data_IF_004708252220
#
_entry.id   IF_004708252220
#
_cell.length_a   1.000
_cell.length_b   1.000
_cell.length_c   1.000
_cell.angle_alpha   90.00
_cell.angle_beta   90.00
_cell.angle_gamma   90.00
#
_symmetry.space_group_name_H-M   'P 1'
#
loop_
_entity.id
_entity.type
_entity.pdbx_description
1 polymer ?
#
# COMPACT_ATOMS: atom_id res chain seq x y z
N UNK A 1 17.08 -12.83 18.11
CA UNK A 1 16.67 -12.99 16.51
C UNK A 1 15.69 -12.35 15.98
N UNK A 2 15.06 -11.56 15.54
CA UNK A 2 14.05 -11.57 14.93
C UNK A 2 14.45 -12.66 13.34
N UNK A 3 13.37 -13.52 13.83
CA UNK A 3 13.22 -14.13 12.43
C UNK A 3 12.77 -13.40 10.78
N UNK A 4 13.56 -14.15 9.76
CA UNK A 4 13.12 -13.54 8.08
C UNK A 4 11.78 -13.78 8.45
N UNK A 5 10.39 -13.38 9.10
CA UNK A 5 9.41 -12.64 9.30
C UNK A 5 9.05 -11.61 8.15
N UNK A 6 7.88 -11.75 7.06
CA UNK A 6 7.57 -10.92 6.29
C UNK A 6 6.25 -10.45 6.75
N UNK A 7 5.71 -9.35 6.69
CA UNK A 7 3.97 -8.62 6.27
C UNK A 7 3.61 -9.11 5.08
N UNK A 8 2.72 -9.88 5.31
CA UNK A 8 1.76 -10.23 4.42
C UNK A 8 0.48 -9.27 4.29
N UNK A 9 -0.16 -8.58 3.47
CA UNK A 9 -1.12 -7.96 3.09
C UNK A 9 -1.85 -8.68 1.63
N UNK A 10 -2.08 -8.19 0.47
CA UNK A 10 -3.11 -8.58 -0.51
C UNK A 10 -2.28 -9.50 -1.02
N UNK A 11 -1.08 -9.79 -0.82
CA UNK A 11 0.13 -11.33 -1.16
C UNK A 11 0.40 -10.95 -2.70
N UNK A 12 -0.47 -10.43 -3.55
CA UNK A 12 0.02 -10.32 -4.78
C UNK A 12 1.53 -9.65 -5.56
N UNK A 13 2.44 -9.97 -4.54
CA UNK A 13 3.51 -9.77 -5.39
C UNK A 13 4.60 -11.07 -4.22
N UNK A 14 4.11 -10.77 -3.12
CA UNK A 14 5.07 -11.72 -2.17
C UNK A 14 4.87 -13.26 -2.59
N UNK A 15 3.38 -13.86 -2.55
CA UNK A 15 2.87 -15.21 -3.08
C UNK A 15 3.78 -15.79 -4.61
N UNK A 16 3.36 -14.85 -5.56
CA UNK A 16 4.14 -14.97 -6.43
C UNK A 16 5.64 -15.65 -6.61
N UNK A 17 6.41 -14.00 -5.91
CA UNK A 17 7.78 -14.82 -5.59
C UNK A 17 8.56 -15.43 -4.32
N UNK A 18 7.22 -15.96 -4.01
CA UNK A 18 7.50 -17.52 -2.87
C UNK A 18 7.30 -18.84 -4.17
N UNK A 19 5.95 -19.16 -4.94
CA UNK A 19 6.26 -19.88 -5.56
C UNK A 19 7.37 -19.63 -6.56
N UNK A 20 7.93 -18.65 -6.25
CA UNK A 20 9.05 -18.85 -7.54
C UNK A 20 10.29 -19.55 -6.94
N UNK A 21 10.19 -19.36 -5.80
CA UNK A 21 11.45 -19.06 -4.68
C UNK A 21 12.66 -18.41 -4.61
N UNK A 22 12.27 -17.05 -5.55
CA UNK A 22 12.37 -15.50 -5.08
C UNK A 22 12.55 -15.00 -3.45
N UNK A 23 11.55 -15.37 -2.94
CA UNK A 23 11.70 -15.36 -1.56
C UNK A 23 11.56 -16.48 -0.96
N UNK A 24 11.92 -16.78 0.70
CA UNK A 24 11.22 -18.01 1.19
C UNK A 24 11.64 -17.29 2.62
N UNK A 25 10.49 -16.32 3.50
CA UNK A 25 10.43 -16.07 4.75
C UNK A 25 10.06 -17.40 5.42
N UNK A 26 10.42 -17.26 6.76
CA UNK A 26 10.29 -18.03 7.63
C UNK A 26 8.80 -18.06 7.90
N UNK A 27 8.80 -16.73 8.11
CA UNK A 27 7.05 -16.58 8.71
C UNK A 27 6.14 -15.39 8.10
N UNK A 28 4.68 -15.80 8.12
CA UNK A 28 4.19 -14.26 7.29
C UNK A 28 3.11 -14.02 8.63
N UNK A 29 3.47 -12.37 9.08
CA UNK A 29 2.25 -12.19 9.77
C UNK A 29 1.06 -11.28 8.84
N UNK A 30 0.29 -11.87 8.59
CA UNK A 30 -0.76 -11.62 8.18
C UNK A 30 -1.61 -10.26 8.29
N UNK A 31 -1.72 -9.30 7.85
CA UNK A 31 -2.35 -8.19 8.38
C UNK A 31 -3.62 -7.54 7.99
N UNK A 32 -4.16 -8.52 6.64
CA UNK A 32 -5.66 -8.26 6.52
C UNK A 32 -6.79 -8.21 7.18
N UNK A 33 -6.49 -9.18 8.60
CA UNK A 33 -7.65 -9.17 9.71
C UNK A 33 -7.63 -8.08 10.87
N UNK A 34 -6.63 -6.87 10.58
CA UNK A 34 -6.63 -5.72 11.12
C UNK A 34 -7.77 -4.63 10.42
N UNK A 35 -8.95 -4.79 11.39
CA UNK A 35 -9.99 -3.56 10.60
C UNK A 35 -9.63 -2.48 11.21
N UNK A 36 -8.61 -1.50 11.49
CA UNK A 36 -8.10 -0.49 11.95
C UNK A 36 -7.34 -0.10 10.72
N UNK A 37 -6.81 -0.93 9.91
CA UNK A 37 -6.13 -0.54 8.12
C UNK A 37 -7.31 -1.25 7.15
N UNK A 38 -8.32 -0.84 7.10
CA UNK A 38 -9.09 -0.70 6.43
C UNK A 38 -9.72 0.49 6.30
N UNK A 39 -10.03 0.81 4.85
CA UNK A 39 -11.53 1.43 4.43
C UNK A 39 -10.68 2.88 4.27
N UNK A 40 -11.24 4.16 3.96
CA UNK A 40 -11.50 5.18 3.42
C UNK A 40 -12.26 6.47 3.95
N UNK A 41 -11.27 6.99 4.49
CA UNK A 41 -11.85 8.31 4.85
C UNK A 41 -11.65 9.74 4.73
N UNK A 42 -12.67 10.35 4.27
CA UNK A 42 -12.56 11.92 3.57
C UNK A 42 -12.96 13.00 4.60
N UNK A 43 -12.07 13.83 5.08
CA UNK A 43 -12.88 14.69 6.27
C UNK A 43 -12.40 16.05 5.24
N UNK A 44 -13.03 16.88 4.57
CA UNK A 44 -12.56 18.27 4.58
C UNK A 44 -12.01 17.96 3.14
N UNK A 45 -10.77 18.58 3.17
CA UNK A 45 -9.48 18.47 2.20
C UNK A 45 -8.77 17.53 2.76
N UNK A 46 -9.08 16.44 3.06
CA UNK A 46 -7.87 15.16 3.64
C UNK A 46 -8.29 14.30 3.39
N UNK A 47 -8.13 13.38 2.93
CA UNK A 47 -8.06 12.07 2.19
C UNK A 47 -7.11 11.08 3.11
N UNK A 48 -7.77 9.76 4.29
CA UNK A 48 -7.30 9.56 4.71
C UNK A 48 -7.12 7.65 3.96
N UNK A 49 -6.62 6.87 3.25
CA UNK A 49 -6.62 5.68 3.03
C UNK A 49 -5.75 4.55 3.78
N UNK A 50 -6.50 3.90 5.04
CA UNK A 50 -5.73 2.62 5.32
C UNK A 50 -4.79 1.49 4.47
N UNK A 51 -4.26 1.25 5.09
CA UNK A 51 -2.54 0.35 4.44
C UNK A 51 -3.35 -0.66 3.51
N UNK A 52 -4.50 -1.70 4.13
CA UNK A 52 -4.82 -2.69 4.03
C UNK A 52 -6.41 -2.40 2.83
N UNK A 53 -6.62 -1.19 2.38
CA UNK A 53 -7.66 -0.63 1.60
C UNK A 53 -6.99 -1.14 0.09
N UNK A 54 -8.22 -2.15 -0.42
CA UNK A 54 -7.96 -3.02 -1.64
C UNK A 54 -7.95 -1.95 -2.90
N UNK A 55 -7.41 -2.41 -4.06
CA UNK A 55 -7.33 -1.36 -4.99
C UNK A 55 -8.54 -1.68 -5.61
N UNK A 56 -9.42 -2.42 -5.31
CA UNK A 56 -10.75 -2.18 -5.80
C UNK A 56 -11.71 -1.23 -4.84
N UNK A 57 -11.40 -1.17 -3.46
CA UNK A 57 -11.94 -0.24 -3.07
C UNK A 57 -11.66 1.25 -3.24
N UNK A 58 -9.91 1.45 -3.09
CA UNK A 58 -9.54 2.92 -3.68
C UNK A 58 -10.50 3.06 -4.86
N UNK A 59 -10.45 2.25 -6.08
CA UNK A 59 -11.35 2.54 -7.34
C UNK A 59 -12.48 2.44 -7.39
N UNK A 60 -13.28 2.21 -6.33
CA UNK A 60 -14.68 2.10 -6.49
C UNK A 60 -15.20 3.38 -5.40
N UNK A 61 -14.95 2.89 -4.44
CA UNK A 61 -15.12 4.07 -3.35
C UNK A 61 -15.94 5.66 -4.20
N UNK A 62 -16.82 6.11 -3.68
CA UNK A 62 -18.05 6.94 -3.97
C UNK A 62 -17.49 8.51 -3.60
N UNK A 63 -16.73 8.18 -2.12
CA UNK A 63 -16.65 9.65 -1.87
C UNK A 63 -15.12 10.01 -2.21
N UNK A 64 -14.49 9.08 -2.62
CA UNK A 64 -13.02 9.01 -3.06
C UNK A 64 -12.85 9.81 -4.75
N UNK A 65 -13.86 8.93 -5.69
CA UNK A 65 -13.77 9.44 -6.91
C UNK A 65 -14.67 10.82 -6.73
N UNK A 66 -15.51 11.60 -5.93
CA UNK A 66 -15.66 12.66 -5.52
C UNK A 66 -14.40 13.98 -5.07
N UNK A 67 -13.71 13.17 -4.54
CA UNK A 67 -13.20 14.19 -3.71
C UNK A 67 -11.31 13.88 -4.51
N UNK A 68 -10.89 12.76 -5.45
CA UNK A 68 -9.53 13.11 -5.86
C UNK A 68 -9.75 11.91 -7.04
N UNK A 69 -10.73 12.03 -8.04
CA UNK A 69 -11.08 11.25 -8.99
C UNK A 69 -9.98 10.53 -9.93
N UNK A 70 -8.49 11.50 -9.92
CA UNK A 70 -7.66 10.75 -10.56
C UNK A 70 -6.98 9.41 -9.79
N UNK A 71 -6.75 9.72 -8.70
CA UNK A 71 -6.47 8.70 -8.22
C UNK A 71 -7.68 7.51 -8.08
N UNK A 72 -8.84 7.32 -7.92
CA UNK A 72 -9.81 6.41 -8.04
C UNK A 72 -9.63 5.83 -9.75
N UNK A 73 -9.73 6.44 -10.55
CA UNK A 73 -9.56 6.05 -11.67
C UNK A 73 -8.12 5.40 -12.33
N UNK A 74 -6.72 5.65 -11.53
CA UNK A 74 -5.83 5.19 -11.25
C UNK A 74 -5.32 3.77 -10.79
N UNK A 75 -6.25 3.85 -9.58
CA UNK A 75 -6.42 2.28 -9.16
C UNK A 75 -7.16 1.19 -10.10
N UNK A 76 -8.03 1.68 -10.49
CA UNK A 76 -9.45 0.89 -11.65
C UNK A 76 -8.27 0.67 -12.60
N UNK A 77 -6.82 0.65 -12.92
CA UNK A 77 -6.35 0.16 -14.06
C UNK A 77 -5.27 -0.33 -13.57
N UNK A 78 -4.93 -0.16 -12.06
CA UNK A 78 -4.02 -1.88 -11.53
C UNK A 78 -4.61 -3.11 -11.94
N UNK A 79 -3.48 -3.91 -12.75
CA UNK A 79 -3.50 -5.13 -12.51
C UNK A 79 -5.14 -5.88 -13.68
N UNK A 80 -5.67 -6.86 -12.96
CA UNK A 80 -7.09 -7.11 -13.16
C UNK A 80 -7.87 -7.35 -12.07
N UNK A 81 -8.99 -7.60 -12.37
CA UNK A 81 -9.89 -7.59 -11.31
C UNK A 81 -9.39 -8.40 -9.81
N UNK A 82 -8.43 -9.78 -10.23
CA UNK A 82 -8.60 -11.07 -9.05
C UNK A 82 -7.30 -10.38 -8.66
N UNK A 83 -6.61 -9.43 -9.13
CA UNK A 83 -5.22 -8.57 -8.42
C UNK A 83 -5.79 -7.15 -7.53
N UNK A 84 -6.75 -6.65 -8.14
CA UNK A 84 -7.59 -5.57 -7.63
C UNK A 84 -7.98 -5.65 -6.21
N UNK A 85 -8.89 -7.36 -6.32
CA UNK A 85 -9.29 -7.44 -5.15
C UNK A 85 -8.70 -8.13 -3.96
N UNK A 86 -7.56 -8.00 -3.83
CA UNK A 86 -6.65 -8.55 -3.24
C UNK A 86 -5.61 -7.48 -2.91
N UNK A 87 -4.57 -7.23 -3.57
CA UNK A 87 -3.64 -5.91 -3.80
C UNK A 87 -4.39 -4.57 -3.14
N UNK A 88 -3.51 -4.22 -2.30
CA UNK A 88 -3.37 -3.35 -1.25
C UNK A 88 -2.41 -2.19 -1.58
N UNK A 89 -3.23 -0.75 -1.24
CA UNK A 89 -2.33 0.44 -1.53
C UNK A 89 -0.93 0.42 -0.22
N UNK A 90 -1.26 -0.16 1.05
CA UNK A 90 0.17 -0.39 1.13
C UNK A 90 0.67 -1.14 1.30
N UNK A 91 0.59 -2.11 0.58
CA UNK A 91 1.59 -3.44 -0.11
C UNK A 91 2.30 -2.95 -1.72
N UNK A 92 1.44 -2.39 -1.95
CA UNK A 92 2.13 -1.70 -3.06
C UNK A 92 2.94 -0.81 -2.67
N UNK A 93 2.76 -0.17 -2.17
CA UNK A 93 3.96 1.55 -1.42
C UNK A 93 5.25 1.19 -0.77
N UNK A 94 4.76 -0.34 -0.10
CA UNK A 94 5.80 -0.60 1.12
C UNK A 94 7.06 -1.62 -0.12
N UNK A 95 6.37 -2.45 -1.30
CA UNK A 95 6.83 -2.86 -1.91
C UNK A 95 7.97 -1.92 -3.07
N UNK A 96 7.46 -0.73 -3.57
CA UNK A 96 8.24 0.29 -3.96
C UNK A 96 8.64 -0.40 -5.38
N UNK A 97 7.72 -0.96 -6.28
CA UNK A 97 8.46 -1.56 -7.77
C UNK A 97 8.11 -0.22 -8.49
N UNK A 98 9.04 0.03 -9.45
CA UNK A 98 8.89 1.22 -10.13
C UNK A 98 7.64 0.81 -11.44
N UNK A 99 7.42 -0.29 -11.78
CA UNK A 99 6.14 -0.41 -12.53
C UNK A 99 5.19 0.12 -11.81
N UNK A 100 4.71 0.24 -10.35
CA UNK A 100 3.60 0.52 -9.38
C UNK A 100 3.11 1.89 -9.73
N UNK A 101 1.58 1.91 -9.98
CA UNK A 101 1.16 3.32 -10.14
C UNK A 101 1.34 4.43 -8.66
N UNK A 102 0.76 3.58 -7.50
CA UNK A 102 0.53 4.44 -6.15
C UNK A 102 1.93 5.35 -5.92
N UNK A 103 3.37 4.75 -6.32
CA UNK A 103 4.56 5.20 -5.87
C UNK A 103 4.13 6.97 -6.55
N UNK A 104 4.06 6.77 -7.99
CA UNK A 104 3.96 8.38 -8.50
C UNK A 104 3.08 9.08 -8.48
N UNK A 105 1.88 8.48 -8.25
CA UNK A 105 0.58 8.87 -7.68
C UNK A 105 0.47 10.09 -6.36
N UNK A 106 1.27 9.23 -5.10
CA UNK A 106 1.15 9.74 -3.93
C UNK A 106 2.41 10.57 -3.87
N UNK A 107 3.47 10.90 -5.05
CA UNK A 107 4.44 11.89 -5.09
C UNK A 107 4.11 13.15 -5.55
N UNK A 108 3.03 12.89 -6.85
CA UNK A 108 2.06 13.86 -7.49
C UNK A 108 1.45 14.79 -6.68
N UNK A 109 0.92 13.44 -5.60
CA UNK A 109 -0.42 14.41 -4.64
C UNK A 109 0.05 15.10 -3.42
N UNK A 110 1.77 14.98 -3.42
CA UNK A 110 2.70 15.32 -2.13
C UNK A 110 2.23 14.47 -0.72
N UNK A 111 1.35 13.72 -0.95
CA UNK A 111 1.22 12.76 0.24
C UNK A 111 2.07 12.43 1.57
N UNK A 112 1.45 11.84 2.70
CA UNK A 112 2.12 11.49 3.45
C UNK A 112 1.58 10.22 3.86
N UNK A 113 2.97 9.22 3.82
CA UNK A 113 2.97 8.15 4.22
C UNK A 113 3.00 8.10 6.12
N UNK A 114 2.00 7.40 6.47
CA UNK A 114 2.07 7.29 8.02
C UNK A 114 1.91 5.64 8.07
N UNK A 115 2.88 5.94 8.92
CA UNK A 115 3.23 4.34 10.08
C UNK A 115 3.10 3.97 11.40
N UNK A 116 2.93 2.89 11.83
CA UNK A 116 2.87 2.83 13.40
C UNK A 116 4.07 3.72 14.58
N UNK A 117 4.84 4.17 13.65
CA UNK A 117 5.98 5.24 14.65
C UNK A 117 6.12 6.79 14.16
N UNK A 118 5.87 7.03 12.84
CA UNK A 118 5.89 8.28 12.69
C UNK A 118 5.40 7.86 10.78
N UNK A 119 5.16 9.59 10.69
CA UNK A 119 4.63 10.35 9.31
C UNK A 119 6.00 10.36 8.28
N UNK A 120 5.97 10.33 6.94
CA UNK A 120 7.03 10.69 6.12
C UNK A 120 6.44 11.30 4.97
N UNK A 121 6.97 12.48 4.58
CA UNK A 121 6.44 12.64 3.48
C UNK A 121 6.47 11.87 2.02
N UNK A 122 5.95 11.56 0.76
CA UNK A 122 6.28 11.08 -0.25
C UNK A 122 7.76 10.61 -1.04
N UNK A 123 7.76 12.42 -0.72
CA UNK A 123 9.01 12.91 -1.71
C UNK A 123 10.74 12.36 -0.94
N UNK A 124 10.75 11.90 0.45
CA UNK A 124 11.56 11.06 0.80
C UNK A 124 11.06 9.36 1.38
N UNK A 125 10.32 9.13 1.22
CA UNK A 125 9.67 7.88 1.23
C UNK A 125 10.25 6.77 0.78
N UNK A 126 9.89 6.95 -0.95
CA UNK A 126 10.83 6.36 -1.88
C UNK A 126 12.09 6.44 -2.24
N UNK A 127 12.97 5.67 -1.97
CA UNK A 127 14.89 5.86 -1.63
C UNK A 127 15.36 5.64 -3.13
N UNK A 128 14.72 4.71 -3.84
CA UNK A 128 15.42 3.82 -4.64
C UNK A 128 14.55 2.39 -5.14
N UNK A 129 15.13 1.34 -5.73
CA UNK A 129 14.44 0.46 -6.63
C UNK A 129 14.36 -0.39 -5.62
N UNK A 130 13.03 -1.00 -5.26
CA UNK A 130 12.21 -1.45 -4.43
C UNK A 130 12.81 -1.17 -2.74
N UNK A 131 13.33 0.29 -2.70
CA UNK A 131 13.86 0.52 -1.57
C UNK A 131 12.41 1.54 -1.13
N UNK A 132 12.66 1.85 0.40
CA UNK A 132 11.85 2.15 1.23
C UNK A 132 12.64 3.21 2.12
N UNK A 133 12.09 4.04 2.42
CA UNK A 133 12.34 4.88 3.82
C UNK A 133 11.54 4.10 5.16
N UNK A 134 11.30 2.81 5.31
CA UNK A 134 10.88 2.09 6.09
C UNK A 134 12.00 1.49 6.48
N UNK A 135 11.72 1.86 8.46
CA UNK A 135 12.68 0.71 9.37
C UNK A 135 11.93 -0.68 9.84
N UNK A 136 12.75 -1.49 10.35
CA UNK A 136 12.20 -2.65 10.87
C UNK A 136 11.44 -2.31 11.66
N UNK A 137 10.12 -2.74 11.93
CA UNK A 137 9.28 -3.07 12.87
C UNK A 137 8.31 -1.97 12.75
N UNK A 138 8.82 -1.28 11.62
CA UNK A 138 7.59 -0.33 10.57
C UNK A 138 6.66 -0.81 9.95
N UNK A 139 5.56 -0.54 10.37
CA UNK A 139 4.31 -0.63 9.05
C UNK A 139 3.64 0.27 8.96
N UNK A 140 3.20 0.46 7.46
CA UNK A 140 2.34 1.13 7.05
C UNK A 140 1.30 1.07 7.40
N UNK A 141 0.53 2.40 7.61
CA UNK A 141 -1.10 2.42 8.58
C UNK A 141 -1.87 2.88 7.66
N UNK A 142 -0.96 4.00 7.03
CA UNK A 142 -2.56 4.83 6.45
C UNK A 142 -1.36 5.59 4.83
N UNK A 143 -2.17 6.06 4.20
CA UNK A 143 -1.49 7.53 3.13
C UNK A 143 -2.60 8.32 3.66
N UNK A 144 -2.32 9.23 3.71
CA UNK A 144 -2.69 11.12 3.95
C UNK A 144 -2.34 12.40 2.51
#
# INVERSE_FOLDING_TARGET
ETGDAKLLSGGMTLIPAMKTRLAAPSDLVDLSHIEELKGIEVAGSTITIRATTTHHDVASDEKLKRACPALAHMASRIGDPAVRYKGTIGGSIANNDPAADYPAALLALDATIVTNKREIAAGKFFTGLFETALKDGEIITAVT
#
